data_IF_336428547117
#
_entry.id   IF_336428547117
#
_cell.length_a   1.000
_cell.length_b   1.000
_cell.length_c   1.000
_cell.angle_alpha   90.00
_cell.angle_beta   90.00
_cell.angle_gamma   90.00
#
_symmetry.space_group_name_H-M   'P 1'
#
loop_
_entity.id
_entity.type
_entity.pdbx_description
1 polymer ?
#
# COMPACT_ATOMS: atom_id res chain seq x y z
N UNK A 1 -7.49 -12.42 15.25
CA UNK A 1 -8.25 -11.97 13.49
C UNK A 1 -9.46 -11.76 13.22
N UNK A 2 -10.62 -11.28 12.92
CA UNK A 2 -11.81 -11.86 12.31
C UNK A 2 -11.62 -11.90 10.78
N UNK A 3 -11.64 -12.95 10.28
CA UNK A 3 -11.92 -13.81 9.05
C UNK A 3 -11.94 -12.12 8.17
N UNK A 4 -11.23 -11.68 7.66
CA UNK A 4 -11.37 -10.33 6.41
C UNK A 4 -12.56 -11.38 5.58
N UNK A 5 -13.43 -10.66 4.99
CA UNK A 5 -14.23 -11.18 3.60
C UNK A 5 -13.88 -12.07 2.76
N UNK A 6 -12.19 -11.13 2.47
CA UNK A 6 -10.99 -11.39 1.17
C UNK A 6 -10.15 -12.47 1.31
N UNK A 7 -10.28 -13.54 2.62
CA UNK A 7 -9.79 -14.95 2.62
C UNK A 7 -9.79 -16.14 1.55
N UNK A 8 -10.66 -16.08 0.85
CA UNK A 8 -10.88 -16.72 -0.34
C UNK A 8 -10.18 -15.87 -1.73
N UNK A 9 -9.68 -15.24 -1.29
CA UNK A 9 -8.41 -14.28 -2.25
C UNK A 9 -7.18 -14.69 -2.00
N UNK A 10 -6.57 -15.35 -0.86
CA UNK A 10 -5.44 -14.95 -0.11
C UNK A 10 -4.82 -16.00 -1.58
N UNK A 11 -3.66 -15.45 -1.94
CA UNK A 11 -2.33 -16.24 -3.17
C UNK A 11 -1.82 -17.15 -2.38
N UNK A 12 -0.99 -16.40 -1.27
CA UNK A 12 -0.33 -16.93 0.05
C UNK A 12 -0.02 -16.59 1.19
N UNK A 13 0.44 -17.30 2.01
CA UNK A 13 -0.15 -17.62 3.75
C UNK A 13 1.22 -17.85 4.16
N UNK A 14 2.06 -16.58 4.99
CA UNK A 14 3.09 -16.99 5.41
C UNK A 14 3.14 -16.94 6.87
N UNK A 15 3.44 -17.91 8.43
CA UNK A 15 3.77 -17.86 9.48
C UNK A 15 4.84 -17.54 10.22
N UNK A 16 6.02 -16.78 9.38
CA UNK A 16 7.54 -16.86 9.43
C UNK A 16 7.98 -15.25 8.70
N UNK A 17 8.45 -14.11 9.13
CA UNK A 17 8.83 -13.39 8.44
C UNK A 17 10.76 -12.89 9.12
N UNK A 18 11.47 -12.35 8.24
CA UNK A 18 13.00 -11.98 8.28
C UNK A 18 13.00 -10.57 8.15
N UNK A 19 14.20 -10.15 8.99
CA UNK A 19 14.64 -8.91 8.52
C UNK A 19 15.94 -9.11 8.34
N UNK A 20 17.05 -8.56 7.41
CA UNK A 20 18.35 -8.91 6.88
C UNK A 20 19.12 -7.99 6.46
N UNK A 21 20.46 -7.58 6.55
CA UNK A 21 21.35 -6.71 6.33
C UNK A 21 22.38 -7.54 5.28
N UNK A 22 22.60 -7.07 3.87
CA UNK A 22 23.17 -7.48 2.90
C UNK A 22 23.42 -8.87 2.87
N UNK A 23 21.87 -9.28 3.10
CA UNK A 23 21.94 -11.21 2.74
C UNK A 23 22.25 -11.78 3.94
N UNK A 24 22.57 -11.18 5.03
CA UNK A 24 22.65 -11.83 6.22
C UNK A 24 21.54 -11.66 7.46
N UNK A 25 20.81 -12.55 7.73
CA UNK A 25 19.85 -12.83 8.88
C UNK A 25 20.10 -12.25 9.89
N UNK A 26 19.36 -10.78 10.28
CA UNK A 26 19.30 -9.92 11.74
C UNK A 26 18.33 -10.09 12.57
N UNK A 27 17.66 -10.74 12.05
CA UNK A 27 16.19 -11.14 12.73
C UNK A 27 15.29 -12.06 12.36
N UNK A 28 14.79 -12.86 12.63
CA UNK A 28 13.60 -13.68 12.48
C UNK A 28 12.54 -13.76 13.53
N UNK A 29 11.10 -13.89 12.82
CA UNK A 29 10.22 -14.30 13.80
C UNK A 29 9.12 -14.68 13.44
N UNK A 30 8.72 -16.34 13.95
CA UNK A 30 7.75 -16.71 14.26
C UNK A 30 6.33 -16.34 14.63
N UNK A 31 5.16 -15.98 13.78
CA UNK A 31 3.78 -15.61 14.26
C UNK A 31 3.38 -16.46 15.39
N UNK A 32 2.73 -15.62 16.31
CA UNK A 32 2.03 -16.72 17.48
C UNK A 32 0.95 -17.63 17.30
N UNK A 33 0.69 -19.37 17.76
CA UNK A 33 -0.13 -19.97 17.23
C UNK A 33 -1.87 -19.29 17.31
N UNK A 34 -1.61 -17.75 17.50
CA UNK A 34 -2.94 -16.81 17.28
C UNK A 34 -3.59 -16.57 16.22
N UNK A 35 -3.06 -17.35 15.27
CA UNK A 35 -3.49 -16.97 13.68
C UNK A 35 -2.79 -15.73 13.10
N UNK A 36 -1.84 -14.75 13.83
CA UNK A 36 -1.68 -13.77 13.16
C UNK A 36 -0.71 -14.21 11.73
N UNK A 37 -0.58 -14.08 10.57
CA UNK A 37 -0.31 -14.23 9.58
C UNK A 37 0.18 -13.13 8.39
N UNK A 38 1.28 -13.34 7.80
CA UNK A 38 1.37 -12.36 6.49
C UNK A 38 0.88 -13.00 5.27
N UNK A 39 0.34 -12.52 4.76
CA UNK A 39 -0.52 -12.42 3.34
C UNK A 39 -0.76 -11.72 2.45
N UNK A 40 -0.84 -12.09 1.16
CA UNK A 40 -0.84 -11.70 -0.03
C UNK A 40 -2.12 -11.78 -0.47
N UNK A 41 -2.93 -11.09 -1.33
CA UNK A 41 -4.28 -11.23 -2.10
C UNK A 41 -3.57 -10.90 -3.44
N UNK A 42 -3.89 -11.34 -4.83
CA UNK A 42 -3.91 -11.77 -5.87
C UNK A 42 -4.39 -10.25 -6.53
N UNK A 43 -4.10 -9.32 -7.07
CA UNK A 43 -4.49 -8.38 -7.74
C UNK A 43 -5.60 -8.54 -8.46
N UNK A 44 -5.40 -9.26 -9.59
CA UNK A 44 -6.16 -10.07 -10.69
C UNK A 44 -7.75 -10.50 -10.06
N UNK A 45 -7.39 -11.38 -8.83
CA UNK A 45 -8.41 -11.89 -8.47
C UNK A 45 -9.38 -10.96 -7.30
N UNK A 46 -8.53 -10.18 -6.83
CA UNK A 46 -9.65 -8.95 -6.36
C UNK A 46 -10.56 -8.08 -7.31
N UNK A 47 -9.75 -7.55 -8.26
CA UNK A 47 -10.26 -6.99 -9.60
C UNK A 47 -11.71 -7.82 -10.15
N UNK A 48 -11.63 -9.15 -10.22
CA UNK A 48 -12.36 -10.04 -10.87
C UNK A 48 -13.38 -10.00 -9.92
N UNK A 49 -13.28 -10.72 -8.56
CA UNK A 49 -14.16 -10.60 -7.36
C UNK A 49 -15.11 -9.15 -7.31
N UNK A 50 -14.49 -8.13 -7.42
CA UNK A 50 -15.19 -6.59 -8.08
C UNK A 50 -16.29 -6.61 -8.75
N UNK A 51 -15.40 -6.98 -9.94
CA UNK A 51 -16.01 -6.93 -11.58
C UNK A 51 -17.67 -7.67 -11.54
N UNK A 52 -17.22 -9.03 -10.41
CA UNK A 52 -17.89 -9.58 -10.51
C UNK A 52 -19.48 -9.64 -9.51
N UNK A 53 -19.34 -8.95 -7.97
CA UNK A 53 -20.16 -8.41 -7.88
C UNK A 53 -20.91 -7.04 -8.41
N UNK A 54 -19.99 -6.00 -8.71
CA UNK A 54 -20.40 -5.48 -9.75
C UNK A 54 -21.82 -5.64 -11.03
N UNK A 55 -21.08 -6.73 -11.76
CA UNK A 55 -22.32 -7.35 -12.74
C UNK A 55 -23.33 -8.08 -12.60
N UNK A 56 -23.96 -8.67 -11.14
CA UNK A 56 -24.58 -8.97 -10.51
C UNK A 56 -25.67 -7.79 -9.67
N UNK A 57 -25.16 -6.69 -9.90
CA UNK A 57 -25.73 -5.58 -8.92
C UNK A 57 -26.84 -4.68 -10.53
N UNK A 58 -27.99 -5.20 -10.38
CA UNK A 58 -28.87 -4.21 -11.19
C UNK A 58 -28.92 -3.12 -12.05
N UNK A 59 -27.97 -2.07 -10.77
CA UNK A 59 -27.80 -0.70 -10.44
C UNK A 59 -26.63 -0.22 -10.18
N UNK A 60 -25.73 -1.10 -10.30
CA UNK A 60 -24.41 -0.61 -11.04
C UNK A 60 -23.78 -0.84 -12.38
N UNK A 61 -23.08 -0.33 -12.43
CA UNK A 61 -22.85 0.22 -14.33
C UNK A 61 -20.66 0.34 -14.01
N UNK A 62 -19.87 -0.69 -14.95
CA UNK A 62 -18.57 -0.60 -14.54
C UNK A 62 -18.18 0.20 -16.19
N UNK A 63 -17.58 1.57 -16.25
CA UNK A 63 -17.29 1.50 -17.41
C UNK A 63 -15.74 1.78 -17.77
N UNK A 64 -14.97 0.48 -18.47
CA UNK A 64 -13.56 0.52 -18.63
C UNK A 64 -13.18 1.42 -19.70
N UNK A 65 -11.80 1.69 -19.91
CA UNK A 65 -11.25 2.48 -20.36
C UNK A 65 -11.49 4.23 -20.66
N UNK A 66 -12.31 4.83 -19.74
CA UNK A 66 -12.84 5.64 -20.09
C UNK A 66 -11.67 6.95 -18.71
N UNK A 67 -11.46 8.07 -19.41
CA UNK A 67 -10.79 8.90 -19.05
C UNK A 67 -11.31 10.05 -18.26
N UNK A 68 -11.16 10.35 -16.99
CA UNK A 68 -11.87 11.14 -15.79
C UNK A 68 -10.54 12.50 -16.43
N UNK A 69 -10.83 13.20 -17.10
CA UNK A 69 -9.90 14.80 -17.25
C UNK A 69 -10.17 15.95 -16.56
N UNK A 70 -11.40 16.10 -15.90
CA UNK A 70 -11.82 17.16 -14.83
C UNK A 70 -13.25 16.13 -13.93
N UNK A 71 -12.88 17.03 -12.71
CA UNK A 71 -14.63 17.12 -11.99
C UNK A 71 -14.25 18.50 -11.20
N UNK A 72 -16.01 18.89 -11.96
CA UNK A 72 -16.06 20.28 -11.18
C UNK A 72 -17.58 19.97 -9.96
N UNK A 73 -16.82 20.40 -8.90
CA UNK A 73 -17.61 20.56 -7.62
C UNK A 73 -19.21 21.70 -7.84
N UNK A 74 -20.10 21.01 -6.93
CA UNK A 74 -21.18 21.73 -7.07
C UNK A 74 -22.28 21.50 -6.31
N UNK A 75 -23.24 21.94 -5.45
CA UNK A 75 -24.55 21.22 -5.53
C UNK A 75 -25.14 20.15 -6.07
N UNK A 76 -25.01 20.09 -7.19
CA UNK A 76 -24.75 18.92 -8.43
C UNK A 76 -23.31 18.36 -8.84
N UNK A 77 -22.02 17.44 -8.51
CA UNK A 77 -21.14 17.62 -9.22
C UNK A 77 -20.69 16.89 -10.29
N UNK A 78 -19.80 17.54 -11.17
CA UNK A 78 -20.02 16.79 -13.26
C UNK A 78 -18.41 16.30 -13.07
N UNK A 79 -18.50 15.05 -13.80
CA UNK A 79 -17.43 14.79 -14.37
C UNK A 79 -16.96 14.79 -15.75
N UNK A 80 -16.37 15.01 -16.36
CA UNK A 80 -15.95 15.30 -17.62
C UNK A 80 -14.68 14.49 -17.93
N UNK A 81 -15.29 13.25 -18.75
CA UNK A 81 -14.55 12.28 -19.47
C UNK A 81 -13.77 12.55 -20.61
N UNK A 82 -12.79 12.03 -20.98
CA UNK A 82 -11.49 12.57 -22.15
C UNK A 82 -12.16 12.39 -23.29
N UNK A 83 -13.17 11.92 -23.63
CA UNK A 83 -14.50 11.71 -25.04
C UNK A 83 -15.70 13.51 -24.88
N UNK A 84 -15.13 13.93 -24.37
CA UNK A 84 -16.12 15.29 -23.99
C UNK A 84 -17.74 14.47 -23.50
N UNK A 85 -17.71 13.72 -23.16
CA UNK A 85 -18.82 13.36 -21.89
C UNK A 85 -18.76 13.81 -21.05
N UNK A 86 -20.00 14.35 -20.22
CA UNK A 86 -20.70 15.15 -19.20
C UNK A 86 -21.49 14.09 -18.51
N UNK A 87 -21.19 13.57 -17.10
CA UNK A 87 -21.86 13.06 -16.14
C UNK A 87 -22.11 13.99 -15.34
N UNK A 88 -23.45 13.79 -14.66
CA UNK A 88 -24.21 14.85 -13.53
C UNK A 88 -24.43 13.68 -12.53
N UNK A 89 -24.15 14.13 -11.44
CA UNK A 89 -24.10 13.02 -10.22
C UNK A 89 -24.21 13.52 -8.95
N UNK A 90 -25.47 12.94 -8.14
CA UNK A 90 -25.73 13.71 -6.41
C UNK A 90 -24.03 13.58 -5.45
N UNK A 91 -23.13 12.65 -5.79
CA UNK A 91 -21.87 12.33 -5.36
C UNK A 91 -20.90 12.17 -6.46
N UNK A 92 -20.03 12.63 -6.04
CA UNK A 92 -18.76 12.14 -6.63
C UNK A 92 -18.04 10.90 -5.56
N UNK A 93 -17.60 10.33 -5.41
CA UNK A 93 -16.53 9.39 -5.15
C UNK A 93 -15.00 8.95 -5.73
N UNK A 94 -14.09 10.18 -5.76
CA UNK A 94 -12.82 10.03 -6.50
C UNK A 94 -11.64 9.72 -5.46
N UNK A 95 -11.12 8.61 -6.60
CA UNK A 95 -10.23 7.23 -5.90
C UNK A 95 -9.37 7.78 -6.98
N UNK A 96 -9.00 8.43 -7.68
CA UNK A 96 -8.04 8.97 -8.62
C UNK A 96 -6.74 9.48 -7.71
N UNK A 97 -5.54 8.81 -8.43
CA UNK A 97 -3.84 9.22 -7.83
C UNK A 97 -3.85 10.43 -7.55
N UNK A 98 -3.40 10.46 -6.29
CA UNK A 98 -2.67 11.85 -6.17
C UNK A 98 -1.47 12.04 -7.45
N UNK A 99 -1.23 13.23 -7.84
CA UNK A 99 -0.03 13.63 -8.80
C UNK A 99 1.06 13.19 -8.58
N UNK A 100 1.89 13.24 -9.18
CA UNK A 100 3.36 13.21 -8.92
C UNK A 100 4.43 13.45 -7.69
N UNK A 101 4.94 13.31 -7.02
CA UNK A 101 5.44 13.72 -5.74
C UNK A 101 5.88 15.29 -5.84
N UNK A 102 6.16 15.95 -4.96
CA UNK A 102 6.45 17.36 -5.29
C UNK A 102 8.10 16.25 -4.62
N UNK A 103 9.09 17.71 -5.58
CA UNK A 103 10.72 17.72 -5.58
C UNK A 103 10.66 17.22 -3.78
N UNK A 104 11.86 16.45 -3.82
CA UNK A 104 12.39 16.19 -2.88
C UNK A 104 11.27 16.17 -1.17
N UNK A 105 10.21 15.61 -1.83
CA UNK A 105 9.02 14.98 -0.66
C UNK A 105 9.51 13.59 -0.89
N UNK A 106 9.66 13.29 1.06
CA UNK A 106 9.92 12.16 1.31
C UNK A 106 8.82 10.63 0.45
N UNK A 107 9.43 9.94 -0.05
CA UNK A 107 8.87 8.93 -1.15
C UNK A 107 9.15 7.38 -0.49
N UNK A 108 8.28 6.30 -1.01
CA UNK A 108 8.77 5.02 -1.11
C UNK A 108 8.77 5.19 -2.53
N UNK A 109 9.58 4.35 -3.36
CA UNK A 109 9.75 4.66 -4.48
C UNK A 109 10.27 2.27 -5.11
N UNK A 110 9.63 1.93 -5.78
CA UNK A 110 10.32 0.54 -5.71
C UNK A 110 9.75 0.10 -7.73
N UNK A 111 10.60 -0.89 -7.82
CA UNK A 111 10.02 -1.48 -8.84
C UNK A 111 10.06 -3.36 -8.21
N UNK A 112 9.31 -4.36 -8.66
CA UNK A 112 9.21 -5.89 -8.08
C UNK A 112 9.61 -6.23 -9.66
N UNK A 113 10.01 -7.58 -9.52
CA UNK A 113 9.66 -8.73 -10.69
C UNK A 113 9.26 -9.66 -9.83
N UNK A 114 7.97 -10.36 -10.32
CA UNK A 114 7.91 -12.15 -10.08
C UNK A 114 8.67 -13.00 -11.06
N UNK A 115 9.17 -13.58 -10.40
CA UNK A 115 10.51 -14.39 -10.85
C UNK A 115 9.83 -15.85 -11.36
N UNK A 116 9.83 -16.38 -11.91
CA UNK A 116 9.86 -18.31 -12.12
C UNK A 116 11.13 -18.56 -12.61
N UNK A 117 11.61 -19.57 -11.48
CA UNK A 117 13.44 -19.99 -11.32
C UNK A 117 13.50 -21.46 -12.12
N UNK A 118 14.47 -21.85 -12.49
CA UNK A 118 14.54 -23.62 -12.91
C UNK A 118 14.81 -24.53 -11.75
N UNK A 119 15.55 -23.63 -10.47
CA UNK A 119 15.77 -24.58 -9.38
C UNK A 119 15.41 -24.59 -7.98
N UNK A 120 14.80 -25.10 -7.60
CA UNK A 120 14.57 -24.87 -6.18
C UNK A 120 15.48 -24.01 -5.27
N UNK A 121 15.31 -23.01 -5.10
CA UNK A 121 16.54 -22.28 -4.25
C UNK A 121 15.41 -21.30 -3.35
N UNK A 122 14.30 -20.95 -3.81
CA UNK A 122 13.57 -19.91 -2.55
C UNK A 122 13.24 -21.13 -1.67
N UNK A 123 13.53 -20.49 -0.46
CA UNK A 123 12.31 -21.16 0.80
C UNK A 123 11.21 -20.18 0.30
N UNK A 124 9.96 -21.14 0.84
CA UNK A 124 8.59 -20.59 0.90
C UNK A 124 8.05 -20.56 1.95
N UNK A 125 8.73 -20.79 3.18
CA UNK A 125 7.91 -20.52 4.45
C UNK A 125 8.50 -19.45 5.36
N UNK A 126 9.23 -18.22 4.87
CA UNK A 126 9.65 -17.40 5.26
C UNK A 126 9.40 -15.63 4.60
N UNK A 127 8.76 -14.79 4.89
CA UNK A 127 9.13 -13.61 4.19
C UNK A 127 10.13 -12.80 4.27
N UNK A 128 10.72 -12.20 3.63
CA UNK A 128 12.14 -11.28 3.58
C UNK A 128 11.36 -10.00 3.38
N UNK A 129 11.08 -9.34 4.95
CA UNK A 129 10.16 -7.97 4.82
C UNK A 129 11.11 -6.96 4.16
N UNK A 130 12.79 -7.12 4.73
CA UNK A 130 13.68 -6.14 4.92
C UNK A 130 14.80 -6.58 4.52
N UNK A 131 15.88 -6.81 3.83
CA UNK A 131 16.97 -6.88 3.53
C UNK A 131 17.61 -5.81 3.17
N UNK A 132 18.42 -5.23 4.47
CA UNK A 132 18.99 -3.72 4.09
C UNK A 132 20.47 -3.71 3.55
N UNK A 133 20.26 -3.12 1.96
CA UNK A 133 21.43 -2.62 1.65
C UNK A 133 22.40 -1.48 1.72
N UNK A 134 23.73 -1.61 1.67
CA UNK A 134 24.24 -0.20 1.94
C UNK A 134 24.59 0.80 0.68
N UNK A 135 23.71 2.04 1.15
CA UNK A 135 23.43 2.82 0.40
C UNK A 135 23.61 4.37 1.24
N UNK A 136 23.97 5.42 0.89
CA UNK A 136 24.19 6.91 1.49
C UNK A 136 23.04 7.73 1.48
N UNK A 137 22.50 7.76 0.15
CA UNK A 137 21.01 8.77 0.21
C UNK A 137 19.98 7.94 0.11
N UNK A 138 19.77 7.62 1.26
CA UNK A 138 18.24 7.32 1.72
C UNK A 138 18.41 5.77 2.78
N UNK A 139 17.04 5.11 1.88
CA UNK A 139 16.79 3.55 2.57
C UNK A 139 16.76 2.90 1.81
N UNK A 140 17.65 1.98 1.16
CA UNK A 140 17.35 0.50 0.63
C UNK A 140 17.28 -0.29 1.17
N UNK A 141 16.05 -0.95 0.23
CA UNK A 141 15.84 -2.71 1.12
C UNK A 141 15.27 -3.46 -0.22
N UNK A 142 15.59 -4.90 -0.23
CA UNK A 142 15.02 -6.14 -1.15
C UNK A 142 13.99 -6.33 0.03
N UNK A 143 12.57 -6.77 -0.72
CA UNK A 143 11.63 -7.39 -0.46
C UNK A 143 11.38 -8.59 -1.02
N UNK A 144 10.96 -9.85 -0.03
CA UNK A 144 10.88 -11.25 -0.67
C UNK A 144 9.72 -11.70 -0.43
N UNK A 145 8.60 -12.06 -1.49
CA UNK A 145 7.67 -13.11 -1.26
C UNK A 145 7.82 -14.23 -1.86
N UNK A 146 7.44 -15.64 -1.11
CA UNK A 146 8.43 -16.49 -1.80
C UNK A 146 7.02 -17.47 -1.81
N UNK A 147 6.22 -17.23 -2.82
CA UNK A 147 5.28 -18.17 -3.36
C UNK A 147 5.35 -19.57 -3.15
N UNK A 148 6.60 -20.11 -3.72
CA UNK A 148 7.01 -21.50 -3.61
C UNK A 148 8.27 -21.42 -4.30
N UNK A 149 9.32 -22.41 -4.18
CA UNK A 149 10.40 -23.22 -3.80
C UNK A 149 10.83 -22.29 -5.61
N UNK A 150 10.28 -22.34 -6.51
CA UNK A 150 10.60 -21.59 -7.85
C UNK A 150 9.73 -20.29 -8.28
N UNK A 151 8.92 -19.30 -7.07
CA UNK A 151 8.01 -18.72 -7.52
C UNK A 151 8.42 -17.58 -6.52
N UNK A 152 8.52 -15.83 -6.80
CA UNK A 152 8.70 -15.33 -5.78
C UNK A 152 8.47 -13.68 -6.39
N UNK A 153 7.91 -12.86 -5.43
CA UNK A 153 8.16 -11.76 -6.04
C UNK A 153 9.18 -10.82 -5.26
N UNK A 154 10.08 -10.54 -5.85
CA UNK A 154 11.56 -9.80 -5.45
C UNK A 154 11.13 -8.14 -5.50
N UNK A 155 11.05 -7.40 -4.54
CA UNK A 155 10.71 -6.12 -4.79
C UNK A 155 12.52 -4.86 -4.55
N UNK A 156 13.01 -4.18 -4.81
CA UNK A 156 13.98 -3.14 -4.87
C UNK A 156 13.05 -2.40 -4.31
N UNK A 157 13.12 -1.68 -3.44
CA UNK A 157 12.36 -0.62 -2.25
C UNK A 157 13.65 0.15 -2.00
N UNK A 158 13.04 1.53 -2.16
CA UNK A 158 13.13 2.70 -1.87
C UNK A 158 13.27 3.57 -0.98
N UNK A 159 12.89 4.91 0.56
CA UNK A 159 12.45 5.57 0.89
C UNK A 159 13.44 6.40 0.51
N UNK A 160 13.35 7.63 0.04
CA UNK A 160 14.41 8.75 -0.04
C UNK A 160 13.56 9.80 -0.70
N UNK A 161 14.30 11.24 -0.38
CA UNK A 161 14.12 12.13 -1.14
C UNK A 161 13.84 12.17 -2.71
N UNK A 162 13.07 12.05 -3.07
CA UNK A 162 12.69 11.44 -4.24
C UNK A 162 13.22 12.69 -5.43
N UNK A 163 14.44 12.22 -6.27
CA UNK A 163 15.30 13.05 -7.21
C UNK A 163 15.45 12.17 -8.26
N UNK A 164 16.03 11.10 -8.19
CA UNK A 164 15.96 10.19 -9.32
C UNK A 164 15.36 8.76 -9.00
N UNK A 165 15.21 8.19 -10.24
CA UNK A 165 15.17 6.55 -10.21
C UNK A 165 16.41 6.20 -9.88
N UNK A 166 16.49 4.81 -9.49
CA UNK A 166 17.44 3.94 -9.41
C UNK A 166 17.41 3.06 -10.71
N UNK A 167 18.41 2.56 -10.79
CA UNK A 167 18.51 1.43 -11.85
C UNK A 167 18.21 0.23 -11.09
N UNK A 168 16.63 -0.15 -11.05
CA UNK A 168 16.52 -0.56 -9.93
C UNK A 168 16.70 -2.43 -11.22
N UNK A 169 16.44 -2.37 -12.14
CA UNK A 169 16.50 -3.55 -12.85
C UNK A 169 17.62 -4.58 -13.10
N UNK A 170 19.37 -3.37 -12.56
CA UNK A 170 20.73 -3.59 -12.54
C UNK A 170 20.31 -3.83 -10.78
N UNK A 171 19.86 -3.72 -9.74
CA UNK A 171 19.29 -3.78 -8.30
C UNK A 171 19.05 -5.39 -8.06
N UNK A 172 17.84 -5.20 -8.99
CA UNK A 172 17.43 -7.18 -8.90
C UNK A 172 18.13 -8.02 -9.46
N UNK A 173 18.94 -7.68 -10.48
CA UNK A 173 19.43 -8.84 -11.16
C UNK A 173 20.80 -8.93 -10.44
N UNK A 174 21.34 -7.81 -9.73
CA UNK A 174 22.60 -8.10 -8.72
C UNK A 174 22.33 -8.93 -7.78
N UNK A 175 20.97 -8.41 -7.21
CA UNK A 175 20.50 -9.72 -5.83
C UNK A 175 20.06 -10.38 -5.96
N UNK A 176 19.31 -11.29 -7.47
CA UNK A 176 18.96 -12.43 -7.49
C UNK A 176 20.36 -13.28 -7.76
N UNK A 177 21.32 -12.74 -8.48
CA UNK A 177 22.74 -13.19 -8.55
C UNK A 177 23.85 -13.46 -7.53
N UNK A 178 23.38 -12.53 -6.54
CA UNK A 178 24.49 -12.46 -5.34
C UNK A 178 23.64 -13.38 -4.16
N UNK A 179 22.55 -12.94 -4.15
CA UNK A 179 21.60 -13.98 -3.17
C UNK A 179 21.26 -15.42 -3.07
N UNK A 180 20.65 -15.77 -4.87
CA UNK A 180 20.10 -16.63 -4.88
C UNK A 180 21.45 -18.02 -5.69
N UNK A 181 22.71 -17.33 -6.79
CA UNK A 181 23.19 -17.67 -7.95
C UNK A 181 22.58 -18.02 -9.21
N UNK A 182 21.55 -17.09 -9.51
CA UNK A 182 21.12 -17.06 -10.01
C UNK A 182 21.16 -15.86 -11.27
N UNK A 183 21.47 -16.36 -12.32
CA UNK A 183 21.84 -15.60 -13.84
C UNK A 183 20.84 -15.80 -14.80
N UNK A 184 19.33 -16.92 -14.90
CA UNK A 184 18.31 -17.28 -15.84
C UNK A 184 17.18 -17.43 -15.03
N UNK A 185 16.23 -16.81 -15.24
CA UNK A 185 15.09 -17.05 -15.09
C UNK A 185 13.98 -16.65 -15.72
N UNK A 186 12.64 -16.42 -15.53
CA UNK A 186 11.53 -16.06 -16.04
C UNK A 186 11.04 -14.86 -15.53
N UNK A 187 11.04 -13.39 -16.05
CA UNK A 187 10.04 -12.20 -15.21
C UNK A 187 8.51 -12.92 -15.96
N UNK A 188 7.98 -13.17 -14.72
CA UNK A 188 6.23 -13.15 -15.20
C UNK A 188 5.50 -12.16 -15.38
N UNK A 189 5.90 -10.97 -14.53
CA UNK A 189 5.14 -10.25 -13.71
C UNK A 189 6.42 -8.63 -13.21
N UNK A 190 5.88 -7.83 -13.86
CA UNK A 190 6.93 -6.35 -13.36
C UNK A 190 5.60 -5.46 -12.42
N UNK A 191 5.95 -4.65 -11.89
CA UNK A 191 5.28 -3.59 -11.01
C UNK A 191 6.40 -2.87 -10.85
N UNK A 192 6.23 -0.94 -10.77
CA UNK A 192 6.55 -0.12 -10.20
C UNK A 192 5.90 1.02 -9.65
N UNK A 193 6.25 1.85 -8.79
CA UNK A 193 5.14 2.67 -8.41
C UNK A 193 6.28 3.60 -7.29
N UNK A 194 5.88 4.81 -6.76
CA UNK A 194 6.12 5.86 -6.20
C UNK A 194 5.48 6.70 -5.53
N UNK A 195 5.35 6.34 -3.90
CA UNK A 195 4.30 6.83 -2.95
C UNK A 195 4.89 7.84 -2.46
N UNK A 196 3.91 9.47 -2.57
CA UNK A 196 4.58 10.00 -1.33
C UNK A 196 4.26 10.26 -0.12
N UNK A 197 5.26 9.89 0.82
CA UNK A 197 4.71 9.41 2.50
C UNK A 197 4.45 10.84 3.29
N UNK A 198 4.36 12.09 2.21
CA UNK A 198 4.06 13.46 3.00
C UNK A 198 3.07 14.21 2.48
N UNK A 199 2.45 13.51 1.17
CA UNK A 199 1.39 14.27 0.43
C UNK A 199 0.12 14.41 1.37
N UNK A 200 -0.58 15.92 1.12
CA UNK A 200 -1.41 16.10 1.73
C UNK A 200 -2.84 15.32 1.47
N UNK A 201 -4.23 15.40 2.23
CA UNK A 201 -5.02 14.62 1.28
C UNK A 201 -5.91 15.74 0.97
N UNK A 202 -6.46 15.11 0.03
CA UNK A 202 -7.16 15.86 -0.72
C UNK A 202 -9.05 16.03 -0.17
N UNK A 203 -9.15 17.31 0.47
CA UNK A 203 -10.55 17.47 1.00
C UNK A 203 -11.43 18.59 0.04
N UNK A 204 -12.72 18.28 -0.64
CA UNK A 204 -13.45 18.56 -1.55
C UNK A 204 -14.78 18.92 -0.22
N UNK A 205 -14.39 20.75 -0.51
CA UNK A 205 -15.91 21.46 0.25
C UNK A 205 -16.75 22.19 -0.61
N UNK A 206 -18.20 22.06 -0.44
CA UNK A 206 -18.54 22.97 -1.09
C UNK A 206 -19.16 24.12 -0.40
N UNK A 207 -19.41 25.57 -1.24
CA UNK A 207 -19.74 26.41 -0.41
C UNK A 207 -20.60 26.88 0.11
N UNK A 208 -21.76 25.91 -0.03
CA UNK A 208 -22.77 25.53 1.09
C UNK A 208 -22.25 24.85 2.23
N UNK A 209 -21.23 24.36 2.06
CA UNK A 209 -20.70 23.64 3.82
C UNK A 209 -20.94 22.30 3.35
N UNK A 210 -21.59 21.38 2.06
CA UNK A 210 -21.94 20.16 2.19
C UNK A 210 -20.78 19.96 1.04
N UNK A 211 -20.40 18.39 1.53
CA UNK A 211 -19.09 17.63 0.62
C UNK A 211 -20.02 16.71 -0.59
N UNK A 212 -20.04 16.73 -1.56
CA UNK A 212 -20.09 16.15 -2.94
C UNK A 212 -19.82 15.51 -3.53
N UNK A 213 -18.52 15.64 -3.33
CA UNK A 213 -17.09 15.25 -3.71
C UNK A 213 -16.77 14.54 -2.75
N UNK A 214 -16.23 13.35 -2.03
CA UNK A 214 -15.16 12.71 -1.54
C UNK A 214 -14.15 11.71 -2.26
N UNK A 215 -13.20 12.14 -2.01
CA UNK A 215 -12.12 11.64 -1.84
C UNK A 215 -11.98 10.22 -1.27
N UNK A 216 -11.11 9.16 -2.24
CA UNK A 216 -10.71 7.66 -1.60
C UNK A 216 -9.46 7.06 -1.15
N UNK A 217 -9.31 6.21 -0.50
CA UNK A 217 -8.15 6.14 -0.77
C UNK A 217 -6.74 6.39 -0.67
N UNK A 218 -5.45 6.61 -1.12
CA UNK A 218 -4.79 7.60 -1.07
C UNK A 218 -4.86 9.14 -0.82
N UNK A 219 -5.87 9.33 -2.28
CA UNK A 219 -6.49 10.83 -2.18
C UNK A 219 -7.09 11.50 -0.62
N UNK A 220 -7.81 10.38 -0.02
CA UNK A 220 -8.38 10.89 1.29
C UNK A 220 -7.32 10.73 2.62
N UNK A 221 -5.91 9.90 1.99
CA UNK A 221 -5.02 9.94 3.72
C UNK A 221 -5.39 8.63 4.22
N UNK A 222 -5.53 7.48 3.44
CA UNK A 222 -5.69 6.71 4.12
C UNK A 222 -3.93 5.63 4.19
N UNK A 223 -2.93 5.73 3.43
CA UNK A 223 -1.90 5.56 3.60
C UNK A 223 -1.06 6.18 4.81
N UNK A 224 -0.48 5.17 5.53
CA UNK A 224 0.28 5.50 6.49
C UNK A 224 1.65 5.55 6.41
N UNK A 225 2.04 6.78 6.60
CA UNK A 225 3.88 7.18 6.15
C UNK A 225 4.61 6.22 6.80
N UNK A 226 4.31 6.15 7.78
CA UNK A 226 5.51 5.22 8.70
C UNK A 226 5.46 3.62 8.29
N UNK A 227 4.01 3.10 7.51
CA UNK A 227 3.84 1.54 7.38
C UNK A 227 4.02 1.39 6.00
N UNK A 228 3.73 2.14 5.29
CA UNK A 228 3.48 2.52 3.79
C UNK A 228 1.77 1.57 3.33
N UNK A 229 1.44 0.80 4.39
CA UNK A 229 -0.13 0.47 4.32
C UNK A 229 -0.98 0.88 4.17
N UNK A 230 -2.02 1.22 2.91
CA UNK A 230 -2.89 1.86 2.83
C UNK A 230 -4.38 1.03 2.86
N UNK A 231 -5.00 -0.50 2.60
CA UNK A 231 -5.36 -1.56 2.22
C UNK A 231 -6.64 -1.42 3.45
N UNK A 232 -6.22 -1.91 4.74
CA UNK A 232 -7.30 -2.21 5.52
C UNK A 232 -8.29 -0.96 5.67
N UNK A 233 -7.49 0.47 6.10
CA UNK A 233 -8.04 1.68 6.11
C UNK A 233 -8.77 2.09 5.01
N UNK A 234 -8.10 1.60 3.79
CA UNK A 234 -9.04 1.94 2.63
C UNK A 234 -10.68 1.42 2.91
N UNK A 235 -10.41 -0.51 2.91
CA UNK A 235 -11.27 -0.73 3.22
C UNK A 235 -12.56 -0.70 4.54
N UNK A 236 -12.08 -0.15 5.46
CA UNK A 236 -12.69 0.66 6.54
C UNK A 236 -13.53 1.83 5.84
N UNK A 237 -12.77 2.53 5.78
CA UNK A 237 -13.17 3.90 5.27
C UNK A 237 -14.74 3.65 4.09
N UNK A 238 -14.38 3.36 3.00
CA UNK A 238 -15.44 2.29 1.86
C UNK A 238 -16.77 2.26 2.82
N UNK A 239 -16.69 1.07 4.10
CA UNK A 239 -17.08 0.50 4.64
C UNK A 239 -17.99 1.47 5.51
N UNK A 240 -17.49 2.27 6.07
CA UNK A 240 -17.95 4.09 7.11
C UNK A 240 -18.72 4.43 5.84
N UNK A 241 -18.51 5.08 4.68
CA UNK A 241 -19.21 5.57 3.41
C UNK A 241 -20.42 4.73 3.28
N UNK A 242 -20.25 3.44 2.90
CA UNK A 242 -21.52 3.20 2.43
C UNK A 242 -22.66 3.03 3.69
N UNK A 243 -22.19 3.05 5.10
CA UNK A 243 -23.19 3.01 6.23
C UNK A 243 -24.08 4.13 5.99
N UNK A 244 -23.36 5.32 6.03
CA UNK A 244 -23.91 6.47 5.94
C UNK A 244 -25.19 6.81 4.60
N UNK A 245 -24.33 6.26 3.63
CA UNK A 245 -25.52 5.56 2.33
C UNK A 245 -26.73 4.95 2.89
N UNK A 246 -26.61 3.89 3.19
CA UNK A 246 -27.37 3.26 3.78
C UNK A 246 -28.46 3.14 4.77
N UNK A 247 -28.49 4.71 5.54
CA UNK A 247 -29.01 5.12 6.89
C UNK A 247 -30.11 6.26 6.62
N UNK A 248 -29.78 6.69 5.43
CA UNK A 248 -30.64 7.71 5.58
C UNK A 248 -31.12 8.01 4.02
N UNK A 249 -31.86 9.14 3.66
CA UNK A 249 -32.52 9.24 2.60
C UNK A 249 -31.71 10.10 1.37
N UNK A 250 -31.43 9.90 0.31
CA UNK A 250 -30.38 10.33 -0.40
C UNK A 250 -30.10 12.35 -0.33
N UNK A 251 -31.14 12.41 -0.16
CA UNK A 251 -31.26 14.37 0.16
C UNK A 251 -30.71 14.78 1.31
N UNK A 252 -30.50 13.83 2.46
CA UNK A 252 -29.61 13.88 3.70
C UNK A 252 -28.92 13.57 4.16
N UNK A 253 -27.95 12.84 3.46
CA UNK A 253 -26.87 12.10 3.38
C UNK A 253 -25.75 13.18 3.46
N UNK A 254 -24.92 13.16 4.80
CA UNK A 254 -23.70 13.85 5.33
C UNK A 254 -22.44 12.72 5.17
N UNK A 255 -21.55 12.62 4.67
CA UNK A 255 -20.30 12.20 4.69
C UNK A 255 -19.50 13.09 5.06
N UNK A 256 -18.93 13.16 6.27
CA UNK A 256 -17.56 13.51 6.59
C UNK A 256 -16.46 12.91 6.01
N UNK A 257 -15.56 13.82 5.04
CA UNK A 257 -14.52 13.48 4.84
C UNK A 257 -13.92 12.35 5.57
N UNK A 258 -12.75 11.22 4.86
CA UNK A 258 -11.86 10.34 6.23
C UNK A 258 -10.98 11.51 6.90
N UNK A 259 -10.53 10.78 8.30
CA UNK A 259 -9.86 11.66 9.25
C UNK A 259 -8.94 10.39 9.93
N UNK A 260 -8.14 10.91 9.87
CA UNK A 260 -6.71 10.01 9.99
C UNK A 260 -6.42 10.34 11.76
N UNK A 261 -6.24 9.15 12.36
CA UNK A 261 -5.91 9.19 13.66
C UNK A 261 -5.06 10.06 14.39
N UNK A 262 -5.27 10.60 15.28
CA UNK A 262 -4.31 11.80 15.75
C UNK A 262 -2.85 11.01 15.96
N UNK A 263 -2.88 10.02 17.14
CA UNK A 263 -1.98 8.99 16.81
C UNK A 263 -1.06 8.22 16.10
N UNK A 264 -1.77 7.95 14.90
CA UNK A 264 -0.94 7.69 13.49
C UNK A 264 -0.01 8.79 12.95
N UNK A 265 -1.23 10.18 12.91
CA UNK A 265 -0.31 10.65 12.22
C UNK A 265 0.46 11.38 13.23
N UNK A 266 0.42 11.21 14.24
CA UNK A 266 1.53 11.59 15.42
C UNK A 266 3.41 10.58 15.11
N UNK A 267 3.03 9.03 15.61
CA UNK A 267 3.44 8.66 14.72
C UNK A 267 4.42 8.72 13.61
N UNK A 268 3.46 8.66 12.69
CA UNK A 268 3.74 8.72 11.14
C UNK A 268 4.75 9.62 10.87
N UNK A 269 4.47 11.09 11.55
CA UNK A 269 5.26 12.36 11.39
C UNK A 269 6.55 12.11 12.17
N UNK A 270 6.87 11.07 13.33
CA UNK A 270 8.10 11.08 14.64
C UNK A 270 8.77 10.10 13.25
N UNK A 271 8.39 9.18 12.62
CA UNK A 271 8.72 7.95 12.22
C UNK A 271 9.41 8.88 10.62
N UNK A 272 8.51 9.58 10.18
CA UNK A 272 9.19 10.24 8.39
C UNK A 272 10.65 11.15 8.74
N UNK A 273 10.29 12.29 10.05
CA UNK A 273 11.00 12.83 10.82
C UNK A 273 12.72 12.30 11.13
N UNK A 274 12.21 10.97 11.85
CA UNK A 274 13.33 10.34 12.06
C UNK A 274 14.40 9.73 11.15
N UNK A 275 13.44 9.26 10.13
CA UNK A 275 14.08 8.74 8.57
C UNK A 275 15.36 9.95 7.82
N UNK A 276 14.28 10.97 7.99
CA UNK A 276 15.21 11.83 7.53
C UNK A 276 16.14 13.18 8.04
N UNK A 277 16.47 12.68 9.50
CA UNK A 277 17.66 12.96 10.46
C UNK A 277 18.77 12.64 10.21
N UNK A 278 18.52 11.20 9.78
CA UNK A 278 19.92 10.43 9.43
C UNK A 278 19.84 9.38 9.01
N UNK A 279 19.86 8.83 7.70
CA UNK A 279 19.68 8.03 6.71
C UNK A 279 20.54 6.68 7.21
N UNK A 280 21.63 7.12 7.45
CA UNK A 280 22.80 6.10 8.11
C UNK A 280 22.30 5.15 8.98
N UNK A 281 21.34 5.89 9.84
CA UNK A 281 21.11 4.92 11.42
C UNK A 281 19.45 3.69 10.86
N UNK A 282 18.64 4.57 9.72
CA UNK A 282 17.77 4.24 9.47
C UNK A 282 17.50 2.51 9.70
N UNK A 283 18.35 1.46 9.22
CA UNK A 283 18.58 0.30 9.07
C UNK A 283 18.32 0.15 10.35
N UNK A 284 18.98 0.08 11.43
CA UNK A 284 19.31 0.22 12.80
C UNK A 284 18.02 0.97 13.88
N UNK A 285 17.36 1.50 13.29
CA UNK A 285 16.39 2.00 13.89
C UNK A 285 15.23 1.09 13.26
N UNK A 286 14.85 0.73 12.16
CA UNK A 286 14.01 -0.64 11.76
C UNK A 286 14.13 -1.69 13.01
N UNK A 287 15.77 -2.37 13.00
CA UNK A 287 15.84 -3.11 13.97
C UNK A 287 15.36 -3.68 14.97
N UNK A 288 16.02 -2.21 15.62
CA UNK A 288 15.35 -1.78 17.31
C UNK A 288 14.01 -1.81 17.03
N UNK A 289 13.22 -1.04 16.69
CA UNK A 289 11.50 -1.25 16.07
C UNK A 289 11.30 -2.69 16.25
N UNK A 290 11.66 -3.97 15.06
CA UNK A 290 11.22 -4.95 15.25
C UNK A 290 11.81 -5.70 16.56
N UNK A 291 12.83 -5.63 16.96
CA UNK A 291 13.08 -6.29 18.27
C UNK A 291 12.80 -6.01 19.44
N UNK A 292 12.53 -4.85 20.09
CA UNK A 292 11.89 -4.48 20.93
C UNK A 292 10.71 -4.33 21.39
N UNK A 293 9.85 -4.62 20.15
CA UNK A 293 8.27 -4.23 20.57
C UNK A 293 7.73 -6.04 20.54
N UNK A 294 6.76 -5.87 20.73
CA UNK A 294 6.34 -7.48 20.69
C UNK A 294 5.20 -7.55 19.66
N UNK A 295 5.22 -8.89 18.99
CA UNK A 295 4.52 -8.95 17.44
C UNK A 295 3.10 -8.94 17.54
N UNK A 296 2.60 -9.17 18.59
CA UNK A 296 1.18 -8.47 18.48
C UNK A 296 0.85 -7.06 18.33
N UNK A 297 2.07 -6.01 19.12
CA UNK A 297 1.88 -5.03 19.23
C UNK A 297 2.55 -3.95 17.85
N UNK A 298 3.37 -5.00 17.03
CA UNK A 298 4.15 -4.63 16.26
C UNK A 298 3.04 -4.77 14.74
N UNK A 299 2.46 -5.52 15.06
CA UNK A 299 1.29 -6.40 14.08
C UNK A 299 -0.19 -4.63 14.12
N UNK A 300 -0.38 -4.77 15.28
CA UNK A 300 -1.20 -3.69 15.30
C UNK A 300 -0.77 -2.34 14.61
N UNK A 301 0.48 -1.81 15.10
CA UNK A 301 1.08 -0.74 14.57
C UNK A 301 0.83 -0.74 13.02
N UNK A 302 1.38 -1.79 12.56
CA UNK A 302 1.58 -2.12 10.97
C UNK A 302 0.30 -2.24 10.41
N UNK A 303 -1.02 -2.77 11.06
CA UNK A 303 -2.48 -2.72 10.68
C UNK A 303 -3.32 -1.37 10.93
N UNK A 304 -2.08 -0.44 11.43
CA UNK A 304 -2.88 1.06 12.12
C UNK A 304 -3.89 0.89 13.13
N UNK A 305 -4.23 -0.28 14.20
CA UNK A 305 -4.28 -0.12 15.30
C UNK A 305 -3.77 -0.09 16.30
N UNK A 306 -2.81 0.94 16.64
CA UNK A 306 -1.77 0.68 17.61
C UNK A 306 -3.15 1.35 19.16
N UNK A 307 -2.68 0.51 20.40
CA UNK A 307 -2.71 0.86 21.67
C UNK A 307 -2.05 1.43 22.46
N UNK A 308 -2.48 2.47 23.10
CA UNK A 308 -1.68 3.58 24.19
C UNK A 308 -1.72 2.29 24.88
N UNK A 309 -0.37 1.45 26.24
CA UNK A 309 -0.59 0.93 26.95
C UNK A 309 -0.69 1.85 28.03
#
# INVERSE_FOLDING_TARGET
>A
MHPHCYTSLERKRWNAWRVSFNGQQALQRVNSPRGLAFFTIDAGAFYAFAQAHIAAAPNMHLQMGMSVTDIQDGPVPTVLLGDDTTLRSSWVMDARPLGLPQAHSLCQHFMGWEVEIPTDCLGDSVVELMDFQPVTDGLHFLYVLPYGPRNALIESTWMSPYAHSPDYESELRHYLQSRYGLTSYKRAYQEQGCLDLQATPLVYLVTDGSYKRLSLGRAAGTLRSSTVFAFLKTIADAKRIAQCFANLLLAAVRVPPYRRDWLDMWMDKIFCDGLMADWSRAPEFFLAMFKGVATNMLVAFLTGRPTIM
#
